data_IF_209865558907
#
_entry.id   IF_209865558907
#
_cell.length_a   1.000
_cell.length_b   1.000
_cell.length_c   1.000
_cell.angle_alpha   90.00
_cell.angle_beta   90.00
_cell.angle_gamma   90.00
#
_symmetry.space_group_name_H-M   'P 1'
#
loop_
_entity.id
_entity.type
_entity.pdbx_description
1 polymer ?
#
# COMPACT_ATOMS: atom_id res chain seq x y z
N UNK A 1 -8.64 17.71 18.75
CA UNK A 1 -7.55 17.81 18.89
C UNK A 1 -7.60 16.64 17.25
N UNK A 2 -6.99 17.34 15.94
CA UNK A 2 -6.87 17.08 15.13
C UNK A 2 -5.64 16.32 15.16
N UNK A 3 -5.28 14.89 15.08
CA UNK A 3 -3.95 14.34 14.90
C UNK A 3 -3.97 13.77 12.76
N UNK A 4 -3.23 15.03 13.01
CA UNK A 4 -2.67 15.05 11.28
C UNK A 4 -1.60 14.00 11.69
N UNK A 5 -1.62 12.34 10.77
CA UNK A 5 -0.73 11.79 10.66
C UNK A 5 -0.04 12.07 9.90
N UNK A 6 1.34 12.27 10.36
CA UNK A 6 2.18 12.75 8.99
C UNK A 6 3.52 11.32 9.25
N UNK A 7 3.86 10.49 8.34
CA UNK A 7 5.30 10.20 8.12
C UNK A 7 5.94 10.17 7.77
N UNK A 8 7.15 10.33 8.95
CA UNK A 8 8.23 10.97 8.61
C UNK A 8 9.40 9.93 8.16
N UNK A 9 8.99 8.85 8.02
CA UNK A 9 10.00 7.52 7.61
C UNK A 9 9.13 6.63 7.12
N UNK A 10 9.76 5.36 5.78
CA UNK A 10 8.68 4.54 6.02
C UNK A 10 8.71 3.50 6.56
N UNK A 11 7.39 2.67 6.65
CA UNK A 11 6.64 1.62 7.49
C UNK A 11 6.24 2.32 8.57
N UNK A 12 6.41 4.08 9.02
CA UNK A 12 5.76 3.92 9.92
C UNK A 12 3.97 4.41 10.33
N UNK A 13 3.15 4.54 8.52
CA UNK A 13 1.83 4.81 8.57
C UNK A 13 1.43 3.99 7.00
N UNK A 14 0.63 2.83 7.42
CA UNK A 14 0.32 2.47 6.29
C UNK A 14 -1.69 2.62 6.02
N UNK A 15 -1.91 3.07 4.55
CA UNK A 15 -3.27 2.84 4.68
C UNK A 15 -3.95 1.86 3.51
N UNK A 16 -4.93 1.03 4.18
CA UNK A 16 -5.38 0.00 3.34
C UNK A 16 -6.89 0.48 2.70
N UNK A 17 -6.94 0.52 1.69
CA UNK A 17 -8.46 -0.13 0.95
C UNK A 17 -8.92 -0.89 0.08
N UNK A 18 -10.25 -1.29 -0.60
CA UNK A 18 -10.35 -1.93 -1.17
C UNK A 18 -11.34 -1.37 -1.95
N UNK A 19 -11.23 -1.17 -3.90
CA UNK A 19 -11.35 -0.79 -4.65
C UNK A 19 -12.46 -2.22 -5.83
N UNK A 20 -13.44 -1.47 -6.08
CA UNK A 20 -14.83 -2.59 -6.80
C UNK A 20 -14.22 -2.33 -8.49
N UNK A 21 -14.06 -3.37 -9.27
CA UNK A 21 -14.09 -3.49 -10.57
C UNK A 21 -14.65 -4.68 -11.06
N UNK A 22 -15.31 -3.43 -12.06
CA UNK A 22 -16.84 -4.48 -13.32
C UNK A 22 -15.84 -5.00 -14.35
N UNK A 23 -16.11 -6.48 -14.50
CA UNK A 23 -15.74 -7.25 -15.97
C UNK A 23 -16.40 -7.75 -16.25
N UNK A 24 -16.45 -8.46 -17.56
CA UNK A 24 -17.57 -9.33 -18.05
C UNK A 24 -18.00 -10.29 -16.99
N UNK A 25 -17.27 -10.80 -16.40
CA UNK A 25 -17.87 -12.32 -15.58
C UNK A 25 -17.93 -11.85 -14.40
N UNK A 26 -17.94 -10.49 -13.26
CA UNK A 26 -18.97 -10.10 -12.94
C UNK A 26 -17.81 -9.19 -12.23
N UNK A 27 -18.27 -8.69 -10.76
CA UNK A 27 -17.49 -8.25 -9.68
C UNK A 27 -16.08 -8.47 -9.40
N UNK A 28 -14.80 -7.80 -9.37
CA UNK A 28 -13.66 -8.30 -9.25
C UNK A 28 -13.28 -7.13 -8.09
N UNK A 29 -13.12 -7.64 -6.58
CA UNK A 29 -12.10 -6.72 -5.43
C UNK A 29 -10.77 -6.76 -5.64
N UNK A 30 -10.08 -5.49 -5.58
CA UNK A 30 -8.66 -4.80 -5.18
C UNK A 30 -8.58 -4.45 -4.32
N UNK A 31 -7.59 -5.12 -3.10
CA UNK A 31 -7.41 -4.73 -1.90
C UNK A 31 -6.02 -4.18 -1.93
N UNK A 32 -5.78 -2.94 -1.72
CA UNK A 32 -4.28 -2.62 -1.64
C UNK A 32 -3.88 -1.96 -0.07
N UNK A 33 -2.65 -1.84 0.09
CA UNK A 33 -2.03 -1.34 1.55
C UNK A 33 -0.49 -0.19 0.91
N UNK A 34 -0.89 0.48 0.93
CA UNK A 34 0.25 1.94 0.53
C UNK A 34 1.08 1.97 2.13
N UNK A 35 2.16 2.46 1.47
CA UNK A 35 3.14 3.64 2.83
C UNK A 35 3.06 4.95 2.30
N UNK A 36 2.26 5.63 3.45
CA UNK A 36 1.90 6.95 3.62
C UNK A 36 3.14 7.81 3.34
N UNK A 37 4.81 7.56 3.76
CA UNK A 37 5.57 8.39 3.40
C UNK A 37 6.08 8.18 1.83
N UNK A 38 6.29 7.10 1.40
CA UNK A 38 6.56 6.82 0.11
C UNK A 38 5.58 6.27 -1.18
N UNK A 39 4.69 6.38 -0.56
CA UNK A 39 3.33 6.05 -1.62
C UNK A 39 3.38 4.60 -2.39
N UNK A 40 4.00 4.09 -1.92
CA UNK A 40 4.86 2.73 -2.50
C UNK A 40 3.65 1.47 -2.36
N UNK A 41 2.97 0.68 -2.93
CA UNK A 41 2.23 -0.02 -2.49
C UNK A 41 2.96 -1.07 -2.32
N UNK A 42 2.82 -1.31 -0.98
CA UNK A 42 3.50 -2.76 0.00
C UNK A 42 2.83 -4.19 -0.52
N UNK A 43 1.45 -3.96 -0.42
CA UNK A 43 0.48 -5.15 -0.40
C UNK A 43 -0.67 -5.25 -1.53
N UNK A 44 -0.65 -6.06 -2.02
CA UNK A 44 -2.17 -6.49 -2.64
C UNK A 44 -2.67 -7.46 -2.88
N UNK A 45 -3.81 -7.79 -3.31
CA UNK A 45 -4.65 -9.10 -3.99
C UNK A 45 -5.49 -8.53 -4.40
N UNK A 46 -6.31 -9.44 -5.42
CA UNK A 46 -7.16 -9.69 -6.13
C UNK A 46 -8.16 -10.55 -5.79
N UNK A 47 -9.35 -10.38 -5.76
CA UNK A 47 -10.88 -11.40 -5.45
C UNK A 47 -12.41 -10.79 -6.15
N UNK A 48 -12.88 -12.32 -6.59
CA UNK A 48 -14.09 -12.34 -6.79
C UNK A 48 -15.20 -12.15 -5.56
N UNK A 49 -14.47 -12.07 -4.62
CA UNK A 49 -15.19 -12.36 -3.39
C UNK A 49 -14.71 -11.26 -2.47
N UNK A 50 -15.88 -10.40 -1.68
CA UNK A 50 -15.29 -9.26 -0.71
C UNK A 50 -15.38 -9.73 0.47
N UNK A 51 -14.79 -11.39 1.09
CA UNK A 51 -14.38 -11.22 1.90
C UNK A 51 -12.93 -10.89 3.09
N UNK A 52 -12.83 -11.32 4.41
CA UNK A 52 -11.93 -10.82 5.29
C UNK A 52 -10.52 -11.20 4.41
N UNK A 53 -10.71 -12.11 4.35
CA UNK A 53 -9.20 -12.96 3.45
C UNK A 53 -8.56 -11.62 2.22
N UNK A 54 -9.31 -11.32 1.34
CA UNK A 54 -9.03 -10.18 0.98
C UNK A 54 -8.12 -9.51 1.22
N UNK A 55 -8.82 -8.72 1.99
CA UNK A 55 -7.67 -7.65 3.29
C UNK A 55 -6.55 -8.07 3.82
N UNK A 56 -6.71 -9.45 4.27
CA UNK A 56 -5.68 -9.94 5.54
C UNK A 56 -4.79 -10.36 4.09
N UNK A 57 -4.82 -11.31 3.23
CA UNK A 57 -3.62 -10.91 2.14
C UNK A 57 -3.15 -10.66 1.87
N UNK A 58 -3.47 -9.04 1.09
CA UNK A 58 -2.70 -7.78 0.79
C UNK A 58 -2.22 -7.36 2.06
N UNK A 59 -2.38 -7.39 3.30
CA UNK A 59 -1.62 -7.19 4.43
C UNK A 59 -0.48 -8.42 4.92
N UNK A 60 -0.69 -9.87 4.14
CA UNK A 60 0.23 -10.36 4.43
C UNK A 60 1.14 -10.19 3.69
N UNK A 61 1.01 -10.03 2.48
CA UNK A 61 2.02 -9.70 1.67
C UNK A 61 2.81 -8.38 1.65
N UNK A 62 2.45 -7.27 2.21
CA UNK A 62 2.82 -5.98 2.38
C UNK A 62 4.13 -6.44 4.04
N UNK A 63 3.33 -7.57 4.63
CA UNK A 63 4.56 -7.85 6.06
C UNK A 63 5.66 -8.38 5.35
N UNK A 64 5.48 -9.70 4.46
CA UNK A 64 6.64 -10.23 4.00
C UNK A 64 7.68 -9.43 3.17
N UNK A 65 6.88 -8.76 2.21
CA UNK A 65 7.47 -7.51 1.43
C UNK A 65 8.73 -6.67 2.47
N UNK A 66 8.08 -6.40 3.57
CA UNK A 66 8.89 -5.61 4.13
C UNK A 66 10.09 -6.31 5.11
N UNK A 67 9.56 -7.16 5.72
CA UNK A 67 10.52 -8.22 5.94
C UNK A 67 12.03 -8.81 5.16
N UNK A 68 11.18 -9.25 4.47
CA UNK A 68 12.43 -9.48 2.95
C UNK A 68 13.08 -9.00 2.66
N UNK A 69 12.85 -7.31 2.70
CA UNK A 69 14.11 -6.22 2.01
C UNK A 69 15.23 -5.93 3.65
N UNK A 70 14.57 -6.71 4.73
CA UNK A 70 15.36 -6.16 5.98
C UNK A 70 15.11 -4.62 6.33
N UNK A 71 14.09 -4.30 5.79
CA UNK A 71 13.40 -3.08 6.22
C UNK A 71 12.48 -2.64 7.37
N UNK A 72 12.93 -1.96 8.71
CA UNK A 72 11.80 -2.47 9.81
C UNK A 72 10.92 -2.23 9.96
N UNK A 73 9.96 -2.50 10.67
CA UNK A 73 8.66 -1.84 10.74
C UNK A 73 8.85 -0.48 11.83
N UNK A 74 8.63 0.35 11.61
CA UNK A 74 8.56 2.16 13.01
C UNK A 74 10.20 2.13 12.33
N UNK A 75 10.79 2.02 11.11
CA UNK A 75 12.71 2.80 11.70
C UNK A 75 12.33 3.89 11.24
N UNK A 76 13.08 4.72 12.20
CA UNK A 76 13.43 5.83 12.61
C UNK A 76 12.95 6.57 13.90
N UNK A 77 12.41 5.58 14.60
CA UNK A 77 12.13 5.98 15.68
C UNK A 77 11.94 4.46 16.60
N UNK A 78 12.58 4.61 17.46
CA UNK A 78 12.83 3.75 18.79
C UNK A 78 11.94 3.08 19.09
N UNK A 79 10.85 3.78 19.25
CA UNK A 79 9.36 3.55 19.68
C UNK A 79 8.37 3.42 18.84
N UNK A 80 8.21 3.74 17.51
CA UNK A 80 7.32 3.97 16.69
C UNK A 80 6.60 2.57 15.84
N UNK A 81 5.77 1.99 16.85
CA UNK A 81 4.79 1.16 16.03
C UNK A 81 4.11 1.18 14.91
N UNK A 82 4.07 0.69 13.73
CA UNK A 82 3.82 0.52 12.54
C UNK A 82 2.51 1.11 13.07
N UNK A 83 1.62 1.99 12.42
CA UNK A 83 0.33 2.18 12.35
C UNK A 83 -0.66 1.31 11.23
N UNK A 84 -1.65 1.29 11.19
CA UNK A 84 -2.68 0.76 9.96
C UNK A 84 -3.97 1.35 10.14
N UNK A 85 -4.09 2.03 9.07
CA UNK A 85 -5.20 2.77 8.84
C UNK A 85 -6.38 2.47 7.49
N UNK A 86 -7.43 2.31 7.85
CA UNK A 86 -8.33 1.98 7.00
C UNK A 86 -9.58 2.16 7.50
N UNK A 87 -10.81 2.11 6.10
CA UNK A 87 -12.07 2.26 6.28
C UNK A 87 -12.68 2.09 7.25
N UNK A 88 -14.31 2.29 7.51
CA UNK A 88 -14.99 0.83 8.30
C UNK A 88 -15.11 -0.54 7.76
N UNK A 89 -14.75 -1.02 6.67
CA UNK A 89 -15.24 -1.45 5.93
C UNK A 89 -15.15 -3.13 6.48
N UNK A 90 -16.29 -3.60 6.95
CA UNK A 90 -16.61 -5.23 7.46
C UNK A 90 -15.28 -5.82 7.15
N UNK A 91 -14.05 -6.05 6.28
CA UNK A 91 -13.18 -7.11 5.80
C UNK A 91 -12.29 -5.96 7.26
N UNK A 92 -11.73 -5.45 7.31
CA UNK A 92 -10.93 -4.54 8.14
C UNK A 92 -11.23 -4.80 9.59
N UNK A 93 -12.52 -5.09 9.50
CA UNK A 93 -13.03 -5.00 10.99
C UNK A 93 -13.16 -6.28 11.52
N UNK A 94 -12.77 -7.61 10.84
CA UNK A 94 -12.87 -9.37 10.96
C UNK A 94 -11.92 -9.66 12.02
N UNK A 95 -12.23 -10.55 12.47
CA UNK A 95 -11.70 -10.82 14.02
C UNK A 95 -10.14 -11.06 13.45
N UNK A 96 -10.03 -12.31 12.36
CA UNK A 96 -8.78 -12.36 11.90
C UNK A 96 -8.26 -11.07 11.53
N UNK A 97 -8.60 -10.41 11.04
CA UNK A 97 -7.33 -9.16 10.73
C UNK A 97 -6.89 -8.18 11.56
N UNK A 98 -7.68 -8.23 13.09
CA UNK A 98 -7.10 -7.33 14.02
C UNK A 98 -6.76 -7.99 14.82
N UNK A 99 -6.66 -9.44 14.99
CA UNK A 99 -5.20 -10.52 15.56
C UNK A 99 -4.34 -10.72 15.01
N UNK A 100 -4.44 -10.57 13.91
CA UNK A 100 -2.76 -10.35 12.79
C UNK A 100 -1.88 -9.32 12.90
N UNK A 101 -2.76 -7.93 12.79
CA UNK A 101 -2.19 -6.74 13.40
C UNK A 101 -1.92 -6.78 15.26
N UNK A 102 -2.50 -7.24 15.62
CA UNK A 102 -1.72 -7.57 17.17
C UNK A 102 -0.41 -8.58 17.01
N UNK A 103 -0.50 -9.49 16.42
CA UNK A 103 0.70 -10.88 16.57
C UNK A 103 1.33 -9.75 15.27
N UNK A 104 1.60 -9.04 14.79
CA UNK A 104 2.19 -8.43 14.01
C UNK A 104 2.95 -6.87 14.49
N UNK A 105 2.53 -7.08 16.25
CA UNK A 105 2.54 -5.55 17.00
C UNK A 105 2.14 -4.13 15.97
N UNK A 106 1.43 -4.11 14.96
CA UNK A 106 0.87 -3.21 14.72
C UNK A 106 -0.63 -2.44 15.01
N UNK A 107 -0.20 -0.67 15.34
CA UNK A 107 -1.48 -0.34 16.18
C UNK A 107 -2.65 -0.06 14.99
N UNK A 108 -3.53 -0.90 14.92
CA UNK A 108 -4.82 -0.75 14.18
C UNK A 108 -6.14 0.63 14.55
N UNK A 109 -5.79 1.79 13.56
CA UNK A 109 -6.36 2.86 13.54
C UNK A 109 -7.57 2.35 12.46
N UNK A 110 -8.90 2.44 12.90
CA UNK A 110 -10.07 2.81 11.90
C UNK A 110 -10.43 3.88 12.08
N UNK A 111 -10.41 4.34 10.78
CA UNK A 111 -10.90 5.66 11.25
C UNK A 111 -11.92 6.68 10.93
N UNK A 112 -12.73 7.43 11.83
CA UNK A 112 -13.47 8.15 12.56
C UNK A 112 -14.16 8.84 11.18
N UNK A 113 -15.45 9.20 10.97
CA UNK A 113 -16.19 10.23 10.43
C UNK A 113 -15.80 11.46 10.03
N UNK A 114 -14.49 11.71 9.47
CA UNK A 114 -14.10 13.25 9.56
C UNK A 114 -12.67 13.12 9.29
N UNK A 115 -11.54 11.52 9.35
CA UNK A 115 -9.80 11.74 9.36
C UNK A 115 -10.08 11.90 7.57
N UNK A 116 -10.05 13.19 7.07
CA UNK A 116 -10.25 13.89 6.03
C UNK A 116 -8.41 13.64 5.02
N UNK A 117 -7.79 13.21 5.58
CA UNK A 117 -6.35 12.95 4.46
C UNK A 117 -5.70 11.65 4.20
N UNK A 118 -5.98 10.82 5.49
CA UNK A 118 -5.87 9.23 5.09
C UNK A 118 -6.55 9.05 3.94
N UNK A 119 -8.50 9.47 4.11
CA UNK A 119 -9.05 8.99 3.01
C UNK A 119 -8.36 9.49 1.42
N UNK A 120 -8.13 10.84 1.73
CA UNK A 120 -8.24 11.61 0.78
C UNK A 120 -6.38 11.05 -0.35
N UNK A 121 -5.37 10.72 0.24
CA UNK A 121 -4.44 9.75 -0.31
C UNK A 121 -4.80 8.49 -0.74
N UNK A 122 -5.97 7.24 -0.17
CA UNK A 122 -6.51 6.70 -0.54
C UNK A 122 -7.38 6.86 -2.19
N UNK A 123 -8.47 8.09 -1.83
CA UNK A 123 -9.15 8.33 -3.04
C UNK A 123 -8.33 8.91 -3.84
N UNK A 124 -7.01 9.20 -3.96
CA UNK A 124 -5.98 9.57 -4.81
C UNK A 124 -5.58 8.57 -5.85
N UNK A 125 -5.08 7.65 -4.77
CA UNK A 125 -4.92 6.06 -5.13
C UNK A 125 -6.17 5.42 -6.17
N UNK A 126 -6.74 5.37 -5.76
CA UNK A 126 -8.04 4.76 -6.32
C UNK A 126 -8.45 5.39 -7.68
N UNK A 127 -8.42 6.83 -7.52
CA UNK A 127 -8.72 7.60 -8.94
C UNK A 127 -7.04 7.71 -9.72
N UNK A 128 -5.93 7.76 -9.21
CA UNK A 128 -5.01 7.11 -10.04
C UNK A 128 -5.29 5.60 -11.08
N UNK A 129 -5.35 4.85 -9.74
CA UNK A 129 -5.32 3.66 -10.73
C UNK A 129 -6.70 3.20 -11.71
N UNK A 130 -7.58 3.42 -11.36
CA UNK A 130 -9.04 3.43 -11.95
C UNK A 130 -8.69 4.16 -12.92
N UNK A 131 -8.12 5.58 -13.38
CA UNK A 131 -7.63 6.34 -14.47
C UNK A 131 -6.52 5.90 -15.93
N UNK A 132 -5.62 5.00 -14.77
CA UNK A 132 -4.21 4.60 -15.70
C UNK A 132 -4.23 3.38 -15.63
N UNK A 133 -4.86 2.28 -15.66
CA UNK A 133 -5.60 0.90 -15.51
C UNK A 133 -6.59 0.71 -15.97
N UNK A 134 -7.51 0.86 -15.22
CA UNK A 134 -9.10 0.34 -15.43
C UNK A 134 -9.85 1.16 -16.55
N UNK A 135 -9.84 2.60 -16.69
CA UNK A 135 -10.44 2.96 -17.84
C UNK A 135 -9.51 3.79 -18.64
N UNK A 136 -8.39 2.96 -18.87
CA UNK A 136 -7.27 3.83 -19.97
C UNK A 136 -7.86 2.96 -20.72
N UNK A 137 -7.68 3.93 -22.06
CA UNK A 137 -8.30 3.92 -23.40
C UNK A 137 -7.23 3.00 -24.04
N UNK A 138 -6.19 3.08 -23.97
CA UNK A 138 -4.30 2.56 -24.41
C UNK A 138 -4.31 1.48 -24.03
N UNK A 139 -4.60 1.11 -22.65
CA UNK A 139 -4.56 -0.38 -22.03
C UNK A 139 -5.71 -1.23 -22.43
N UNK A 140 -6.69 -0.53 -22.61
CA UNK A 140 -8.20 -1.43 -23.09
C UNK A 140 -8.35 -1.28 -24.74
N UNK A 141 -6.95 -0.52 -25.60
CA UNK A 141 -7.16 -1.26 -26.75
C UNK A 141 -5.88 -2.37 -27.27
N UNK A 142 -5.10 -2.08 -26.24
CA UNK A 142 -4.25 -2.85 -26.31
C UNK A 142 -4.57 -4.68 -25.58
N UNK A 143 -4.92 -4.52 -24.34
CA UNK A 143 -4.95 -5.85 -24.18
C UNK A 143 -6.79 -6.03 -23.95
N UNK A 144 -7.62 -5.12 -24.81
CA UNK A 144 -9.21 -5.41 -25.02
C UNK A 144 -10.13 -5.49 -23.21
N UNK A 145 -11.41 -5.07 -23.04
CA UNK A 145 -11.90 -4.96 -22.05
C UNK A 145 -11.07 -6.34 -21.07
N UNK A 146 -12.00 -6.09 -19.19
CA UNK A 146 -11.53 -7.09 -18.41
C UNK A 146 -12.44 -8.47 -18.86
N UNK A 147 -11.85 -9.39 -18.84
CA UNK A 147 -13.02 -10.19 -19.12
C UNK A 147 -13.06 -11.33 -17.71
N UNK A 148 -11.72 -11.10 -17.43
CA UNK A 148 -11.98 -12.16 -15.66
C UNK A 148 -11.33 -11.86 -14.63
N UNK A 149 -11.27 -12.12 -13.76
CA UNK A 149 -9.99 -12.02 -12.60
C UNK A 149 -8.77 -12.06 -12.83
N UNK A 150 -8.05 -13.37 -13.87
CA UNK A 150 -7.22 -13.45 -14.63
C UNK A 150 -6.23 -12.66 -15.30
N UNK A 151 -7.23 -12.48 -16.17
CA UNK A 151 -6.78 -10.49 -17.25
C UNK A 151 -6.42 -9.52 -15.94
N UNK A 152 -7.09 -9.33 -15.10
CA UNK A 152 -6.82 -8.44 -14.04
C UNK A 152 -6.24 -8.46 -13.30
N UNK A 153 -5.36 -9.57 -12.33
CA UNK A 153 -4.81 -9.78 -11.79
C UNK A 153 -3.19 -9.85 -12.49
N UNK A 154 -3.16 -10.52 -13.40
CA UNK A 154 -1.75 -9.48 -14.18
C UNK A 154 -1.39 -8.27 -14.40
N UNK A 155 -2.91 -7.99 -15.14
CA UNK A 155 -2.72 -6.14 -15.51
C UNK A 155 -2.59 -4.99 -14.06
N UNK A 156 -2.53 -5.99 -13.07
CA UNK A 156 -2.72 -4.86 -11.56
C UNK A 156 -1.51 -5.22 -11.08
N UNK A 157 -0.40 -6.62 -11.34
CA UNK A 157 0.69 -6.70 -10.88
C UNK A 157 1.52 -6.17 -12.10
N UNK A 158 1.23 -5.58 -13.04
CA UNK A 158 2.40 -4.88 -13.92
C UNK A 158 2.40 -3.56 -13.63
N UNK A 159 1.25 -2.85 -13.42
CA UNK A 159 0.61 -2.16 -13.10
C UNK A 159 1.59 -1.52 -11.89
N UNK A 160 1.23 -2.30 -10.78
CA UNK A 160 1.95 -1.96 -9.44
C UNK A 160 3.03 -1.85 -9.02
N UNK A 161 4.12 -2.66 -10.06
CA UNK A 161 5.65 -2.96 -10.85
C UNK A 161 5.92 -1.77 -11.50
N UNK A 162 4.91 -0.72 -12.30
CA UNK A 162 5.81 -0.02 -12.93
C UNK A 162 5.13 1.32 -11.85
N UNK A 163 4.32 1.74 -11.22
CA UNK A 163 3.96 2.73 -10.08
C UNK A 163 4.76 2.48 -9.39
N UNK A 164 5.30 1.36 -8.49
CA UNK A 164 6.58 1.48 -7.57
C UNK A 164 7.99 1.77 -8.33
N UNK A 165 8.26 1.53 -9.04
CA UNK A 165 9.12 1.66 -10.00
C UNK A 165 9.64 2.48 -11.13
N UNK A 166 8.58 2.82 -11.75
CA UNK A 166 8.87 4.13 -13.17
C UNK A 166 8.21 5.16 -13.01
N UNK A 167 7.13 4.93 -12.64
CA UNK A 167 6.13 6.45 -12.47
C UNK A 167 6.67 7.27 -11.81
N UNK A 168 6.38 8.55 -11.97
CA UNK A 168 7.06 9.79 -11.34
C UNK A 168 5.27 10.19 -10.65
N UNK A 169 5.96 10.97 -9.25
CA UNK A 169 5.21 10.84 -8.37
C UNK A 169 5.15 12.17 -7.94
N UNK A 170 4.45 13.55 -8.53
CA UNK A 170 4.92 15.25 -7.49
C UNK A 170 4.91 15.38 -6.65
N UNK A 171 4.17 14.32 -5.72
CA UNK A 171 4.55 14.61 -4.03
C UNK A 171 5.49 13.97 -3.52
N UNK A 172 6.78 13.12 -4.56
CA UNK A 172 8.16 12.73 -4.11
C UNK A 172 8.73 13.33 -4.93
N UNK A 173 8.93 14.48 -5.20
CA UNK A 173 9.50 15.50 -6.11
C UNK A 173 9.93 14.69 -7.27
N UNK A 174 8.90 14.34 -7.78
CA UNK A 174 9.04 13.54 -9.27
C UNK A 174 9.94 11.95 -9.54
N UNK A 175 10.23 11.58 -8.01
CA UNK A 175 10.77 9.91 -8.63
C UNK A 175 9.68 8.97 -8.10
N UNK A 176 9.92 7.69 -8.60
CA UNK A 176 8.91 6.98 -7.82
C UNK A 176 9.25 6.36 -6.67
N UNK A 177 8.61 5.69 -5.97
CA UNK A 177 7.97 4.93 -4.76
C UNK A 177 8.99 4.27 -3.89
N UNK A 178 10.02 3.68 -5.20
CA UNK A 178 11.05 2.47 -4.32
C UNK A 178 12.46 3.31 -4.34
N UNK A 179 12.78 4.45 -5.55
CA UNK A 179 13.85 5.61 -5.71
C UNK A 179 13.97 6.34 -4.59
N UNK A 180 12.40 6.94 -3.64
CA UNK A 180 12.36 7.89 -2.94
C UNK A 180 12.39 7.31 -1.78
N UNK A 181 12.64 5.38 -1.32
CA UNK A 181 12.51 5.00 -0.55
C UNK A 181 13.92 4.38 -0.53
N UNK A 182 14.93 4.27 -1.06
CA UNK A 182 16.06 4.26 -1.38
C UNK A 182 16.99 5.46 -0.76
N UNK A 183 16.79 6.78 -1.19
CA UNK A 183 17.33 8.11 -0.56
C UNK A 183 17.06 7.79 0.69
N UNK A 184 15.55 7.75 1.31
CA UNK A 184 15.49 7.47 3.03
C UNK A 184 16.72 6.86 3.21
N UNK A 185 16.42 5.61 2.94
CA UNK A 185 17.49 4.70 3.65
C UNK A 185 18.95 4.64 3.91
N UNK A 186 19.42 5.62 2.57
CA UNK A 186 20.59 5.63 1.99
C UNK A 186 21.21 6.56 3.43
N UNK A 187 20.59 7.87 3.41
CA UNK A 187 20.67 9.21 4.33
C UNK A 187 20.65 8.90 5.72
N UNK A 188 19.80 7.61 6.69
CA UNK A 188 19.49 7.41 7.67
C UNK A 188 20.80 6.04 7.67
N UNK A 189 21.14 5.24 6.88
CA UNK A 189 22.01 4.46 7.01
C UNK A 189 22.75 5.35 8.53
N UNK A 190 22.91 3.89 9.55
CA UNK A 190 24.16 3.97 10.51
C UNK A 190 25.43 4.37 9.89
N UNK A 191 26.00 5.40 10.61
CA UNK A 191 27.49 6.10 10.29
C UNK A 191 28.48 4.80 10.66
N UNK A 192 29.21 4.05 9.20
CA UNK A 192 30.09 2.98 9.55
C UNK A 192 30.85 3.68 10.77
N UNK A 193 31.20 3.16 11.92
CA UNK A 193 32.95 3.55 12.71
C UNK A 193 33.98 3.28 11.71
N UNK A 194 34.21 4.71 11.41
CA UNK A 194 35.45 4.96 11.64
C UNK A 194 36.41 4.22 12.34
N UNK A 195 37.30 3.39 11.76
CA UNK A 195 38.69 2.76 12.68
C UNK A 195 38.32 1.20 13.20
N UNK A 196 37.73 -0.12 12.35
CA UNK A 196 38.55 -1.18 12.55
C UNK A 196 39.76 -1.81 11.64
N UNK A 197 41.17 -0.74 10.83
CA UNK A 197 42.22 -1.69 10.71
C UNK A 197 42.60 -2.95 10.80
N UNK A 198 42.63 -3.73 9.93
CA UNK A 198 43.03 -5.66 10.44
C UNK A 198 44.26 -5.49 10.89
#
# INVERSE_FOLDING_TARGET
MQRAFTADGPNQLWVADIDYIRTFSGWVYAAFVMDMYSRRIVGWQVSTSLHATLALDALEMGLWNRDRTGQPRGAGSQTADLIHHSDRGVQYRAVRYTERLEDAEIVAFVGSKGDSYDNAAAEAFNSTFKSELIRNRHVLADKGPWRSIDDLEIAVAEWIEWYNTTRLHGSLNDVPPNEYEITYYADHAPSRPVGATP
#
